data_IF_431689076001
#
_entry.id   IF_431689076001
#
_cell.length_a   1.000
_cell.length_b   1.000
_cell.length_c   1.000
_cell.angle_alpha   90.00
_cell.angle_beta   90.00
_cell.angle_gamma   90.00
#
_symmetry.space_group_name_H-M   'P 1'
#
loop_
_entity.id
_entity.type
_entity.pdbx_description
1 polymer ?
#
# COMPACT_ATOMS: atom_id res chain seq x y z
N UNK A 1 -24.52 19.07 -5.42
CA UNK A 1 -23.40 19.06 -6.55
C UNK A 1 -22.66 17.84 -5.62
N UNK A 2 -22.17 16.40 -6.45
CA UNK A 2 -21.55 15.64 -5.63
C UNK A 2 -20.48 16.61 -5.22
N UNK A 3 -19.52 16.18 -4.44
CA UNK A 3 -18.08 17.17 -3.91
C UNK A 3 -17.32 16.19 -5.07
N UNK A 4 -16.14 17.49 -4.85
CA UNK A 4 -15.03 17.03 -6.23
C UNK A 4 -14.09 15.59 -5.24
N UNK A 5 -13.58 14.50 -6.45
CA UNK A 5 -12.49 13.60 -5.78
C UNK A 5 -11.66 13.97 -4.52
N UNK A 6 -10.54 15.36 -5.08
CA UNK A 6 -10.23 16.23 -4.29
C UNK A 6 -10.60 16.62 -2.86
N UNK A 7 -12.11 17.09 -2.41
CA UNK A 7 -12.45 16.96 -1.59
C UNK A 7 -12.99 15.71 -0.64
N UNK A 8 -13.36 14.85 -1.50
CA UNK A 8 -13.83 13.24 -1.20
C UNK A 8 -12.70 12.93 -0.48
N UNK A 9 -11.37 13.06 -1.29
CA UNK A 9 -9.91 12.47 -0.68
C UNK A 9 -9.95 13.04 0.70
N UNK A 10 -10.08 14.48 0.65
CA UNK A 10 -9.79 14.81 2.07
C UNK A 10 -10.48 14.31 3.50
N UNK A 11 -12.02 14.33 3.01
CA UNK A 11 -13.04 13.91 3.88
C UNK A 11 -12.67 12.32 4.53
N UNK A 12 -12.54 11.33 3.17
CA UNK A 12 -11.81 9.97 3.70
C UNK A 12 -10.28 10.01 4.36
N UNK A 13 -9.28 10.59 4.47
CA UNK A 13 -8.07 10.56 4.26
C UNK A 13 -8.04 11.37 6.15
N UNK A 14 -9.10 12.01 6.29
CA UNK A 14 -9.00 12.79 7.91
C UNK A 14 -8.56 11.61 8.82
N UNK A 15 -7.90 12.24 9.97
CA UNK A 15 -7.02 12.07 10.85
C UNK A 15 -8.46 11.43 11.83
N UNK A 16 -9.63 12.31 12.26
CA UNK A 16 -10.77 11.87 12.44
C UNK A 16 -11.21 10.65 12.92
N UNK A 17 -11.25 10.48 14.27
CA UNK A 17 -12.14 9.21 14.60
C UNK A 17 -13.31 9.35 14.33
N UNK A 18 -13.99 8.19 14.00
CA UNK A 18 -15.48 8.03 13.75
C UNK A 18 -16.48 8.50 14.57
N UNK A 19 -16.80 9.44 14.84
CA UNK A 19 -17.96 9.72 16.18
C UNK A 19 -19.63 9.08 15.00
N UNK A 20 -20.43 9.32 16.11
CA UNK A 20 -22.02 8.11 16.13
C UNK A 20 -21.74 6.95 15.22
N UNK A 21 -21.31 6.00 15.72
CA UNK A 21 -21.40 5.00 15.35
C UNK A 21 -22.75 4.09 15.44
N UNK A 22 -22.91 2.86 14.88
CA UNK A 22 -24.18 2.28 15.41
C UNK A 22 -24.26 0.90 15.07
N UNK A 23 -24.66 -0.28 15.73
CA UNK A 23 -25.10 -1.44 15.00
C UNK A 23 -26.00 -1.44 13.90
N UNK A 24 -25.94 -2.31 13.16
CA UNK A 24 -27.05 -1.87 11.43
C UNK A 24 -27.00 -3.22 11.17
N UNK A 25 -26.21 -4.24 11.82
CA UNK A 25 -26.26 -6.07 11.47
C UNK A 25 -25.93 -6.71 12.40
N UNK A 26 -26.43 -8.03 12.14
CA UNK A 26 -25.75 -8.93 13.50
C UNK A 26 -24.40 -9.53 13.17
N UNK A 27 -23.96 -9.92 11.53
CA UNK A 27 -22.90 -10.64 11.77
C UNK A 27 -22.29 -10.14 10.22
N UNK A 28 -20.60 -9.54 10.53
CA UNK A 28 -20.43 -9.26 8.91
C UNK A 28 -19.17 -10.64 8.86
N UNK A 29 -18.67 -11.07 7.95
CA UNK A 29 -17.57 -11.81 7.52
C UNK A 29 -16.69 -11.16 6.13
N UNK A 30 -15.28 -11.87 7.07
CA UNK A 30 -14.35 -11.15 6.37
C UNK A 30 -13.55 -11.71 6.03
N UNK A 31 -12.81 -12.02 4.56
CA UNK A 31 -12.28 -13.19 4.01
C UNK A 31 -10.86 -13.04 3.99
N UNK A 32 -9.88 -13.33 4.79
CA UNK A 32 -8.47 -13.21 4.78
C UNK A 32 -8.34 -11.99 5.66
N UNK A 33 -7.43 -12.60 6.42
CA UNK A 33 -6.55 -11.31 7.42
C UNK A 33 -5.19 -10.78 7.06
N UNK A 34 -5.30 -10.51 6.08
CA UNK A 34 -4.07 -9.42 5.43
C UNK A 34 -4.67 -8.09 6.58
N UNK A 35 -3.96 -7.04 5.83
CA UNK A 35 -4.00 -5.30 6.21
C UNK A 35 -5.34 -4.97 5.90
N UNK A 36 -5.39 -5.33 4.85
CA UNK A 36 -7.26 -4.60 4.46
C UNK A 36 -8.57 -5.49 5.10
N UNK A 37 -8.10 -7.16 5.72
CA UNK A 37 -8.82 -7.41 6.59
C UNK A 37 -9.42 -7.13 7.52
N UNK A 38 -8.04 -6.93 8.55
CA UNK A 38 -7.78 -6.18 9.89
C UNK A 38 -8.26 -5.45 9.96
N UNK A 39 -8.40 -4.32 9.10
CA UNK A 39 -8.79 -2.79 9.57
C UNK A 39 -10.45 -2.70 8.82
N UNK A 40 -10.64 -3.80 7.79
CA UNK A 40 -12.31 -3.94 7.47
C UNK A 40 -13.56 -4.47 8.74
N UNK A 41 -12.47 -5.31 9.55
CA UNK A 41 -13.00 -6.37 10.63
C UNK A 41 -12.63 -5.09 11.58
N UNK A 42 -12.15 -4.25 11.98
CA UNK A 42 -11.90 -2.93 13.34
C UNK A 42 -13.08 -1.96 12.92
N UNK A 43 -13.56 -1.93 11.33
CA UNK A 43 -14.18 -0.66 11.15
C UNK A 43 -15.85 -1.89 11.29
N UNK A 44 -15.93 -3.04 10.85
CA UNK A 44 -17.41 -3.30 11.22
C UNK A 44 -17.60 -3.64 12.31
N UNK A 45 -16.82 -3.77 13.49
CA UNK A 45 -17.11 -4.27 14.83
C UNK A 45 -18.00 -3.24 15.41
N UNK A 46 -17.50 -1.96 14.98
CA UNK A 46 -18.88 -0.69 15.08
C UNK A 46 -19.97 -0.80 14.98
N UNK A 47 -20.40 -1.60 13.73
CA UNK A 47 -21.61 -1.65 12.81
C UNK A 47 -22.20 -3.33 13.03
N UNK A 48 -21.48 -4.29 13.32
CA UNK A 48 -22.11 -5.37 13.70
C UNK A 48 -21.82 -5.78 15.15
N UNK A 49 -22.60 -6.91 15.14
CA UNK A 49 -22.87 -7.58 16.80
C UNK A 49 -21.77 -8.78 16.81
N UNK A 50 -21.30 -9.07 15.52
CA UNK A 50 -20.36 -10.08 15.42
C UNK A 50 -19.26 -9.67 14.17
N UNK A 51 -17.89 -10.12 13.96
CA UNK A 51 -17.45 -10.51 13.12
C UNK A 51 -16.36 -11.61 13.16
N UNK A 52 -16.60 -11.94 11.72
CA UNK A 52 -15.83 -13.13 11.65
C UNK A 52 -14.77 -12.69 10.09
N UNK A 53 -13.16 -13.33 10.64
CA UNK A 53 -12.56 -13.13 9.88
C UNK A 53 -12.19 -14.60 9.51
N UNK A 54 -12.01 -15.05 8.29
CA UNK A 54 -11.90 -16.72 7.54
C UNK A 54 -10.35 -16.57 7.12
N UNK A 55 -9.72 -16.91 7.79
CA UNK A 55 -7.89 -16.49 6.92
C UNK A 55 -7.79 -17.69 6.66
N UNK A 56 -6.74 -18.13 5.72
CA UNK A 56 -6.34 -19.40 5.33
C UNK A 56 -4.78 -19.57 6.26
N UNK A 57 -4.09 -18.85 6.57
CA UNK A 57 -2.71 -18.47 7.31
C UNK A 57 -2.74 -18.83 8.53
N UNK A 58 -2.51 -20.07 9.72
CA UNK A 58 -2.38 -20.46 10.44
C UNK A 58 -1.35 -20.32 11.37
N UNK A 59 -0.17 -19.90 10.86
CA UNK A 59 1.09 -19.13 11.29
C UNK A 59 0.68 -18.03 11.97
N UNK A 60 1.91 -18.17 13.05
CA UNK A 60 1.79 -17.34 14.15
C UNK A 60 2.29 -16.20 13.61
N UNK A 61 1.64 -14.89 13.99
CA UNK A 61 1.88 -13.52 13.46
C UNK A 61 3.34 -13.31 14.00
N UNK A 62 3.50 -13.59 14.86
CA UNK A 62 5.07 -13.29 15.41
C UNK A 62 6.31 -13.98 15.13
N UNK A 63 5.83 -14.92 14.02
CA UNK A 63 6.93 -15.83 13.97
C UNK A 63 7.52 -15.70 12.33
N UNK A 64 7.04 -14.20 12.00
CA UNK A 64 7.97 -13.83 10.84
C UNK A 64 7.30 -13.66 9.49
N UNK A 65 7.81 -13.68 8.55
CA UNK A 65 7.31 -13.95 6.61
C UNK A 65 5.93 -15.05 6.81
N UNK A 66 4.58 -14.57 6.55
CA UNK A 66 3.74 -15.46 6.09
C UNK A 66 3.71 -16.33 4.73
N UNK A 67 3.25 -17.25 4.93
CA UNK A 67 2.92 -18.06 3.19
C UNK A 67 1.64 -17.42 2.40
N UNK A 68 0.97 -16.59 3.28
CA UNK A 68 -0.11 -15.91 2.26
C UNK A 68 0.38 -14.40 2.14
N UNK A 69 1.65 -14.30 2.12
CA UNK A 69 1.72 -12.37 1.84
C UNK A 69 3.55 -12.46 0.97
N UNK A 70 3.54 -13.71 0.40
CA UNK A 70 4.87 -13.80 -0.51
C UNK A 70 5.83 -12.10 -0.17
N UNK A 71 5.35 -10.86 -0.51
CA UNK A 71 6.01 -9.67 -0.36
C UNK A 71 6.26 -9.60 1.19
N UNK A 72 6.13 -10.26 2.43
CA UNK A 72 6.31 -10.07 3.78
C UNK A 72 7.87 -9.76 4.06
N UNK A 73 8.83 -10.31 3.30
CA UNK A 73 10.07 -10.29 3.37
C UNK A 73 11.00 -9.40 2.82
N UNK A 74 10.30 -8.65 1.68
CA UNK A 74 11.25 -7.35 0.64
C UNK A 74 10.26 -6.05 2.02
N UNK A 75 11.38 -5.13 1.73
CA UNK A 75 11.29 -3.82 2.34
C UNK A 75 10.18 -2.81 2.13
N UNK A 76 9.09 -2.65 3.06
CA UNK A 76 8.15 -2.21 3.15
C UNK A 76 8.36 -0.51 4.10
N UNK A 77 7.58 0.52 3.36
CA UNK A 77 7.45 1.51 4.21
C UNK A 77 6.09 1.46 4.11
N UNK A 78 5.33 1.60 5.57
CA UNK A 78 4.18 2.64 5.31
C UNK A 78 4.01 3.83 5.46
N UNK A 79 3.50 4.41 4.42
CA UNK A 79 3.03 5.96 4.17
C UNK A 79 2.73 6.28 5.01
N UNK A 80 3.46 7.84 5.28
CA UNK A 80 2.06 8.87 6.26
C UNK A 80 0.74 8.93 6.30
N UNK A 81 0.27 8.80 5.02
CA UNK A 81 -1.05 8.83 5.16
C UNK A 81 -1.63 7.03 5.72
N UNK A 82 -1.20 6.48 5.59
CA UNK A 82 -1.44 5.04 5.89
C UNK A 82 -0.92 5.05 7.85
N UNK A 83 -0.09 5.21 8.03
CA UNK A 83 0.62 5.92 9.65
C UNK A 83 -0.96 6.78 10.37
N UNK A 84 -1.03 7.52 9.75
CA UNK A 84 -2.53 8.62 10.55
C UNK A 84 -3.88 7.77 10.44
N UNK A 85 -4.04 6.70 9.46
CA UNK A 85 -5.37 5.88 9.36
C UNK A 85 -5.26 4.76 10.45
N UNK A 86 -3.78 4.70 10.42
CA UNK A 86 -3.36 3.22 11.45
C UNK A 86 -3.59 3.60 12.96
N UNK A 87 -3.17 5.11 13.39
CA UNK A 87 -3.45 5.71 14.49
C UNK A 87 -4.81 6.41 15.03
N UNK A 88 -5.65 6.14 14.03
CA UNK A 88 -6.72 7.26 13.90
C UNK A 88 -7.48 5.55 14.54
N UNK A 89 -7.64 4.16 13.66
CA UNK A 89 -8.02 3.08 13.98
C UNK A 89 -7.60 2.32 15.43
N UNK A 90 -6.19 2.66 16.10
CA UNK A 90 -5.79 2.04 16.78
C UNK A 90 -4.95 2.68 17.37
N UNK A 91 -5.60 3.82 18.30
CA UNK A 91 -4.99 4.65 18.94
C UNK A 91 -3.61 4.61 19.77
N UNK A 92 -2.65 4.89 19.59
CA UNK A 92 -1.45 4.87 20.42
C UNK A 92 -0.55 3.72 19.83
N UNK A 93 -0.77 2.89 18.40
CA UNK A 93 -0.23 2.16 17.67
C UNK A 93 1.31 2.53 17.48
N UNK A 94 1.30 3.58 17.20
CA UNK A 94 2.83 4.06 17.15
C UNK A 94 3.49 4.09 18.25
N UNK A 95 3.42 4.51 19.15
CA UNK A 95 3.85 4.52 20.34
C UNK A 95 4.12 2.82 20.86
N UNK A 96 3.34 2.59 20.42
CA UNK A 96 3.39 1.03 21.03
C UNK A 96 4.48 0.04 20.12
N UNK A 97 4.49 0.43 18.92
CA UNK A 97 5.61 -0.04 17.60
C UNK A 97 6.68 0.44 18.12
N UNK A 98 7.04 1.86 18.35
CA UNK A 98 8.44 2.29 19.06
C UNK A 98 8.79 1.26 20.73
N UNK A 99 7.72 0.96 21.58
CA UNK A 99 8.01 0.18 22.51
C UNK A 99 8.26 -0.95 22.61
N UNK A 100 7.48 -1.73 21.43
CA UNK A 100 8.00 -3.05 21.25
C UNK A 100 9.64 -2.96 20.09
N UNK A 101 10.11 -1.88 20.30
CA UNK A 101 11.27 -2.07 19.62
C UNK A 101 11.69 -1.45 17.92
N UNK A 102 10.76 -0.76 17.53
CA UNK A 102 10.47 -0.11 16.15
C UNK A 102 11.14 0.58 16.09
N UNK A 103 12.33 1.29 15.19
CA UNK A 103 13.79 2.11 15.54
C UNK A 103 12.73 3.78 15.27
N UNK A 104 13.16 4.80 16.54
CA UNK A 104 12.77 5.82 16.86
C UNK A 104 13.27 6.57 15.58
N UNK A 105 12.40 7.62 15.19
CA UNK A 105 12.84 8.53 14.15
C UNK A 105 14.23 9.30 14.04
N UNK A 106 15.21 9.31 13.43
CA UNK A 106 16.64 9.81 14.01
C UNK A 106 16.73 11.12 14.07
N UNK A 107 17.56 11.61 15.36
CA UNK A 107 17.44 13.08 15.73
C UNK A 107 18.27 13.53 14.43
N UNK A 108 19.40 13.53 13.59
CA UNK A 108 19.38 14.02 12.75
C UNK A 108 19.14 13.85 11.35
N UNK A 109 18.59 14.83 10.90
CA UNK A 109 17.37 14.46 9.61
C UNK A 109 18.94 14.04 8.34
N UNK A 110 20.05 14.06 8.27
CA UNK A 110 20.81 13.77 7.82
C UNK A 110 21.10 11.50 7.49
N UNK A 111 20.56 11.47 7.76
CA UNK A 111 20.31 9.89 8.60
C UNK A 111 19.16 9.24 7.38
N UNK A 112 18.48 10.19 6.73
CA UNK A 112 17.32 9.86 6.24
C UNK A 112 17.41 10.80 4.85
N UNK A 113 18.05 9.88 3.60
CA UNK A 113 18.93 10.30 2.72
C UNK A 113 18.00 9.40 1.47
N UNK A 114 17.62 10.81 0.62
CA UNK A 114 16.79 10.31 -1.12
C UNK A 114 17.65 10.69 -2.22
N UNK A 115 17.90 9.77 -3.11
CA UNK A 115 18.90 9.41 -4.20
C UNK A 115 18.56 9.36 -5.33
N UNK A 116 18.56 10.29 -6.25
CA UNK A 116 17.80 10.05 -7.55
C UNK A 116 18.92 10.48 -8.39
N UNK A 117 19.23 9.62 -9.42
CA UNK A 117 20.01 9.34 -10.83
C UNK A 117 21.67 9.64 -10.01
N UNK A 118 21.64 9.24 -8.86
CA UNK A 118 23.03 9.19 -7.92
C UNK A 118 22.87 10.64 -7.37
N UNK A 119 22.13 11.47 -7.41
CA UNK A 119 22.25 12.80 -6.88
C UNK A 119 21.54 12.89 -5.31
N UNK A 120 22.44 13.00 -4.43
CA UNK A 120 21.27 13.06 -2.99
C UNK A 120 20.65 14.48 -3.16
N UNK A 121 19.34 14.25 -3.03
CA UNK A 121 17.75 15.51 -3.31
C UNK A 121 17.98 16.17 -1.32
N UNK A 122 16.85 17.08 -1.06
CA UNK A 122 16.41 17.63 -0.63
C UNK A 122 15.61 15.92 0.82
N UNK A 123 16.16 16.29 2.10
CA UNK A 123 15.82 15.76 2.98
C UNK A 123 14.02 15.63 2.38
N UNK A 124 13.44 14.57 3.23
CA UNK A 124 12.00 14.54 2.95
C UNK A 124 11.15 15.85 3.87
N UNK A 125 10.57 16.72 3.60
CA UNK A 125 9.74 17.94 4.41
C UNK A 125 9.29 17.00 5.32
N UNK A 126 8.57 17.64 6.62
CA UNK A 126 8.43 16.98 7.80
C UNK A 126 6.50 16.76 7.18
N UNK A 127 5.95 15.92 7.60
CA UNK A 127 4.66 15.19 7.44
C UNK A 127 3.39 15.67 8.03
N UNK A 128 4.08 16.19 9.51
CA UNK A 128 3.36 16.57 10.47
C UNK A 128 2.60 15.26 10.68
N UNK A 129 2.91 14.21 11.04
CA UNK A 129 2.17 13.28 11.14
C UNK A 129 2.33 12.26 12.28
N UNK A 130 3.58 12.69 13.54
CA UNK A 130 4.14 11.90 14.26
C UNK A 130 5.03 11.54 13.88
N UNK A 131 5.44 10.13 14.92
CA UNK A 131 7.63 10.18 14.36
C UNK A 131 6.93 9.00 13.26
N UNK A 132 8.01 9.28 12.40
CA UNK A 132 7.71 7.64 11.28
C UNK A 132 7.79 6.57 11.64
N UNK A 133 6.85 5.69 11.28
CA UNK A 133 7.04 4.61 11.70
C UNK A 133 7.57 3.30 10.57
N UNK A 134 8.98 2.75 10.77
CA UNK A 134 9.79 2.61 9.92
C UNK A 134 9.46 0.90 10.65
N UNK A 135 9.38 -0.26 10.02
CA UNK A 135 9.39 -2.11 10.60
C UNK A 135 9.38 -2.72 9.46
N UNK A 136 9.69 -3.66 9.85
CA UNK A 136 9.12 -5.30 8.77
C UNK A 136 7.28 -5.12 8.79
N UNK A 137 6.90 -5.83 8.12
CA UNK A 137 5.99 -5.75 7.19
C UNK A 137 5.20 -6.53 8.22
N UNK A 138 5.92 -8.33 8.15
CA UNK A 138 5.44 -9.18 9.36
C UNK A 138 5.16 -8.18 11.23
N UNK A 139 6.20 -7.67 11.56
CA UNK A 139 5.90 -6.92 12.25
C UNK A 139 4.79 -6.27 12.58
N UNK A 140 4.58 -5.05 11.78
CA UNK A 140 3.35 -4.37 11.57
C UNK A 140 2.13 -4.58 11.33
N UNK A 141 1.94 -6.42 10.61
CA UNK A 141 0.90 -6.63 10.61
C UNK A 141 0.39 -7.44 11.89
N UNK A 142 1.77 -8.39 12.80
CA UNK A 142 1.27 -8.73 14.01
C UNK A 142 0.95 -7.71 15.18
N UNK A 143 1.72 -6.44 14.93
CA UNK A 143 0.92 -5.47 15.90
C UNK A 143 -0.98 -5.18 15.30
N UNK A 144 -1.19 -4.97 14.31
CA UNK A 144 -2.51 -4.46 13.81
C UNK A 144 -3.18 -5.97 14.23
N UNK A 145 -2.78 -7.23 14.14
CA UNK A 145 -3.94 -8.29 14.33
C UNK A 145 -3.78 -8.16 15.46
N UNK A 146 -2.91 -8.13 16.61
CA UNK A 146 -3.33 -8.44 18.21
C UNK A 146 -4.37 -6.79 18.31
N UNK A 147 -4.13 -5.99 18.11
CA UNK A 147 -4.87 -4.92 18.13
C UNK A 147 -6.26 -5.19 18.00
N UNK A 148 -6.35 -5.78 16.41
CA UNK A 148 -8.00 -6.27 15.89
C UNK A 148 -8.14 -7.36 16.78
N UNK A 149 -8.00 -8.20 16.95
CA UNK A 149 -8.17 -9.67 17.82
C UNK A 149 -8.55 -8.84 19.15
N UNK A 150 -7.58 -7.91 19.83
CA UNK A 150 -8.35 -7.61 21.53
C UNK A 150 -9.31 -6.91 21.39
N UNK A 151 -10.09 -6.75 20.35
CA UNK A 151 -11.69 -6.06 19.86
C UNK A 151 -12.81 -7.55 20.14
N UNK A 152 -13.46 -7.38 21.26
CA UNK A 152 -14.59 -8.35 22.15
C UNK A 152 -15.42 -8.88 20.85
N UNK A 153 -16.14 -8.35 19.91
CA UNK A 153 -16.84 -8.97 19.03
C UNK A 153 -16.13 -9.71 18.02
N UNK A 154 -15.26 -9.45 17.83
CA UNK A 154 -14.11 -9.92 16.37
C UNK A 154 -13.49 -11.13 16.40
N UNK A 155 -13.94 -12.08 15.94
CA UNK A 155 -13.35 -13.66 16.13
C UNK A 155 -12.25 -13.91 15.14
N UNK A 156 -11.27 -14.84 14.63
CA UNK A 156 -11.03 -15.37 13.78
C UNK A 156 -10.61 -16.75 13.51
N UNK A 157 -11.14 -17.60 12.07
CA UNK A 157 -11.16 -18.89 12.37
C UNK A 157 -10.13 -18.96 11.20
N UNK A 158 -9.51 -20.18 11.24
CA UNK A 158 -8.61 -20.46 10.23
C UNK A 158 -9.39 -21.76 9.37
N UNK A 159 -9.22 -21.04 7.81
CA UNK A 159 -10.01 -22.00 6.43
C UNK A 159 -10.07 -21.42 5.60
N UNK A 160 -10.27 -22.38 4.17
CA UNK A 160 -10.17 -21.12 2.91
C UNK A 160 -11.07 -21.17 2.69
N UNK A 161 -11.55 -19.78 2.31
CA UNK A 161 -12.66 -19.55 2.00
C UNK A 161 -13.11 -19.84 0.40
N UNK A 162 -14.08 -20.72 -0.31
CA UNK A 162 -14.48 -21.34 -1.02
C UNK A 162 -15.37 -20.65 -1.93
N UNK A 163 -16.69 -19.90 -1.31
CA UNK A 163 -17.52 -18.99 -2.14
C UNK A 163 -18.45 -18.00 -1.16
N UNK A 164 -19.82 -17.34 -1.87
CA UNK A 164 -20.43 -16.84 -1.67
C UNK A 164 -21.66 -17.83 -1.66
N UNK A 165 -22.60 -17.13 -0.75
CA UNK A 165 -24.07 -18.12 -0.77
C UNK A 165 -24.89 -16.90 -1.02
N UNK A 166 -25.72 -17.10 -1.86
CA UNK A 166 -27.03 -15.89 -2.62
C UNK A 166 -28.02 -16.17 -1.76
N UNK A 167 -28.86 -15.00 -1.87
CA UNK A 167 -30.17 -15.06 -2.38
C UNK A 167 -30.66 -14.30 -3.16
N UNK A 168 -31.85 -14.84 -4.00
CA UNK A 168 -31.91 -14.27 -5.70
C UNK A 168 -31.19 -13.02 -5.73
N UNK A 169 -31.05 -12.06 -4.95
CA UNK A 169 -30.52 -10.14 -5.11
C UNK A 169 -29.40 -10.54 -4.70
N UNK A 170 -28.68 -10.85 -3.46
CA UNK A 170 -27.79 -10.57 -2.58
C UNK A 170 -26.55 -11.57 -1.99
N UNK A 171 -25.94 -11.28 -1.59
CA UNK A 171 -24.91 -11.70 -0.65
C UNK A 171 -25.36 -12.19 0.89
N UNK A 172 -24.80 -13.34 1.52
CA UNK A 172 -26.24 -13.46 2.48
C UNK A 172 -25.18 -14.54 3.14
N UNK A 173 -24.05 -14.34 3.22
CA UNK A 173 -23.13 -15.62 3.43
C UNK A 173 -22.14 -15.96 2.98
N UNK A 174 -20.69 -16.78 3.62
CA UNK A 174 -19.71 -17.21 2.60
C UNK A 174 -19.91 -18.51 3.22
N UNK A 175 -18.79 -19.54 2.42
CA UNK A 175 -18.63 -20.77 2.64
C UNK A 175 -16.73 -20.94 2.56
N UNK A 176 -16.34 -21.71 3.39
CA UNK A 176 -14.87 -21.76 3.86
C UNK A 176 -15.06 -23.10 4.21
N UNK A 177 -13.48 -23.94 3.75
CA UNK A 177 -13.33 -24.90 4.39
C UNK A 177 -12.29 -24.84 5.98
N UNK A 178 -12.46 -25.56 6.95
CA UNK A 178 -11.94 -25.43 8.27
C UNK A 178 -10.10 -26.17 7.74
N UNK A 179 -9.01 -25.46 8.35
CA UNK A 179 -7.96 -25.93 8.29
C UNK A 179 -8.04 -27.36 9.10
N UNK A 180 -7.39 -28.51 8.39
CA UNK A 180 -7.59 -30.01 8.60
C UNK A 180 -9.25 -30.41 8.57
N UNK A 181 -10.14 -29.51 8.58
CA UNK A 181 -11.14 -30.27 8.09
C UNK A 181 -11.40 -30.60 6.13
N UNK A 182 -12.18 -31.92 6.03
CA UNK A 182 -12.91 -32.05 5.10
C UNK A 182 -14.01 -31.45 4.63
N UNK A 183 -15.30 -30.95 5.62
CA UNK A 183 -16.30 -30.48 5.06
C UNK A 183 -16.57 -28.94 5.37
N UNK A 184 -16.90 -28.29 4.23
CA UNK A 184 -17.14 -26.38 4.38
C UNK A 184 -18.34 -26.13 5.42
N UNK A 185 -17.30 -25.52 6.07
CA UNK A 185 -18.42 -24.88 6.79
C UNK A 185 -19.04 -23.07 6.22
N UNK A 186 -20.38 -23.31 6.56
CA UNK A 186 -21.17 -22.07 5.81
C UNK A 186 -21.42 -21.25 7.10
N UNK A 187 -21.34 -19.81 6.95
CA UNK A 187 -21.32 -18.63 8.07
C UNK A 187 -22.44 -17.76 7.26
N UNK A 188 -23.45 -17.90 7.50
CA UNK A 188 -24.38 -16.41 7.40
C UNK A 188 -24.15 -15.29 7.83
N UNK A 189 -23.94 -14.32 7.28
CA UNK A 189 -23.67 -12.58 7.22
C UNK A 189 -25.01 -11.71 6.30
N UNK A 190 -24.88 -10.68 7.01
CA UNK A 190 -25.58 -9.42 6.25
C UNK A 190 -24.57 -8.97 5.62
N UNK A 191 -23.47 -8.96 5.86
CA UNK A 191 -22.21 -8.09 4.77
C UNK A 191 -21.14 -9.16 4.66
N UNK A 192 -20.32 -9.35 3.54
CA UNK A 192 -19.14 -10.08 3.36
C UNK A 192 -18.26 -9.11 2.94
N UNK A 193 -17.05 -9.04 3.28
CA UNK A 193 -15.74 -8.42 2.65
C UNK A 193 -14.81 -9.65 2.29
N UNK A 194 -14.76 -9.10 1.24
CA UNK A 194 -13.39 -9.64 -0.10
C UNK A 194 -12.11 -9.15 0.39
N UNK A 195 -11.52 -9.55 1.67
CA UNK A 195 -9.61 -9.24 1.66
C UNK A 195 -8.86 -10.29 1.23
N UNK A 196 -9.25 -11.26 0.68
CA UNK A 196 -8.14 -11.93 -0.39
C UNK A 196 -6.55 -11.71 -0.56
N UNK A 197 -6.76 -10.31 -1.07
CA UNK A 197 -5.97 -9.78 -1.98
C UNK A 197 -6.14 -10.10 -3.74
N UNK A 198 -4.89 -10.35 -3.90
CA UNK A 198 -4.23 -10.89 -5.60
C UNK A 198 -4.80 -11.84 -5.50
N UNK A 199 -4.84 -12.86 -4.69
CA UNK A 199 -5.69 -14.40 -5.24
C UNK A 199 -7.20 -13.91 -4.70
N UNK A 200 -7.52 -13.26 -4.76
CA UNK A 200 -9.41 -13.25 -4.63
C UNK A 200 -10.14 -13.59 -5.82
N UNK A 201 -10.90 -14.51 -5.34
CA UNK A 201 -11.73 -15.48 -6.20
C UNK A 201 -13.12 -14.72 -6.69
N UNK A 202 -13.33 -13.40 -6.34
CA UNK A 202 -14.35 -12.96 -5.92
C UNK A 202 -15.12 -12.76 -7.54
N UNK A 203 -14.09 -12.26 -8.71
CA UNK A 203 -15.54 -12.13 -9.58
C UNK A 203 -15.59 -13.34 -10.34
N UNK A 204 -14.70 -14.67 -9.86
CA UNK A 204 -15.02 -15.86 -10.36
C UNK A 204 -16.67 -16.20 -10.05
N UNK A 205 -16.72 -16.03 -8.44
CA UNK A 205 -18.09 -16.42 -7.75
C UNK A 205 -19.17 -15.89 -8.07
N UNK A 206 -18.53 -14.53 -8.31
CA UNK A 206 -19.64 -13.42 -8.82
C UNK A 206 -19.83 -14.10 -10.03
N UNK A 207 -19.06 -14.61 -11.37
CA UNK A 207 -19.65 -15.20 -12.97
C UNK A 207 -20.40 -16.50 -12.93
N UNK A 208 -20.08 -17.35 -12.10
CA UNK A 208 -20.55 -18.74 -11.87
C UNK A 208 -21.76 -18.57 -11.22
N UNK A 209 -22.79 -17.49 -10.25
CA UNK A 209 -23.85 -17.30 -9.74
C UNK A 209 -24.57 -15.97 -10.63
N UNK A 210 -24.25 -16.41 -11.91
CA UNK A 210 -24.71 -15.15 -12.68
C UNK A 210 -24.29 -13.50 -13.30
N UNK A 211 -23.71 -13.19 -11.78
CA UNK A 211 -23.62 -11.73 -11.30
C UNK A 211 -21.99 -11.26 -12.90
N UNK A 212 -22.22 -10.06 -13.00
CA UNK A 212 -21.30 -9.57 -14.16
C UNK A 212 -19.58 -9.64 -13.43
N UNK A 213 -18.39 -9.70 -14.35
CA UNK A 213 -17.37 -9.89 -13.79
C UNK A 213 -16.61 -7.95 -13.36
N UNK A 214 -16.18 -7.32 -12.67
CA UNK A 214 -15.87 -6.46 -12.80
C UNK A 214 -14.43 -6.27 -13.61
N UNK A 215 -14.53 -5.02 -14.69
CA UNK A 215 -13.87 -4.74 -15.33
C UNK A 215 -12.06 -5.07 -14.97
N UNK A 216 -11.07 -5.87 -15.44
CA UNK A 216 -9.83 -5.86 -14.78
C UNK A 216 -8.89 -4.86 -15.98
N UNK A 217 -8.17 -3.99 -15.05
CA UNK A 217 -7.16 -3.32 -15.80
C UNK A 217 -5.87 -4.13 -15.62
N UNK A 218 -4.74 -4.49 -16.38
CA UNK A 218 -3.56 -4.90 -15.85
C UNK A 218 -2.34 -4.37 -16.74
N UNK A 219 -1.43 -3.40 -16.00
CA UNK A 219 -0.53 -3.03 -16.59
C UNK A 219 0.43 -4.04 -16.28
N UNK A 220 1.12 -4.46 -17.49
CA UNK A 220 2.97 -4.91 -16.85
C UNK A 220 4.12 -4.08 -16.56
N UNK A 221 4.82 -4.82 -15.35
CA UNK A 221 6.03 -4.28 -14.37
C UNK A 221 6.84 -4.85 -14.87
N UNK A 222 7.10 -6.38 -14.49
CA UNK A 222 8.43 -7.09 -14.59
C UNK A 222 9.24 -6.44 -13.81
N UNK A 223 8.56 -6.52 -12.78
CA UNK A 223 9.26 -6.06 -11.45
C UNK A 223 10.20 -7.35 -10.77
N UNK A 224 11.25 -7.10 -10.58
CA UNK A 224 12.45 -7.95 -9.45
C UNK A 224 13.33 -7.54 -8.79
N UNK A 225 12.67 -7.79 -7.25
CA UNK A 225 13.73 -7.63 -5.97
C UNK A 225 14.81 -8.57 -5.49
N UNK A 226 15.71 -8.26 -4.94
CA UNK A 226 16.34 -8.99 -4.02
C UNK A 226 16.24 -8.46 -2.54
N UNK A 227 16.31 -8.73 -1.69
CA UNK A 227 16.21 -8.29 -0.14
C UNK A 227 17.19 -9.07 0.78
N UNK A 228 18.06 -8.47 1.61
CA UNK A 228 18.77 -8.89 2.52
C UNK A 228 18.69 -8.36 3.95
N UNK A 229 18.71 -8.97 5.04
CA UNK A 229 18.38 -8.14 6.07
C UNK A 229 20.10 -8.53 6.57
N UNK A 230 20.62 -7.12 7.08
CA UNK A 230 21.97 -7.03 7.84
C UNK A 230 21.89 -6.81 9.37
N UNK A 231 22.52 -7.07 10.24
CA UNK A 231 22.75 -6.32 11.67
C UNK A 231 23.35 -4.52 11.39
N UNK A 232 22.49 -4.11 12.18
CA UNK A 232 23.04 -2.71 12.21
C UNK A 232 24.18 -2.50 12.85
N UNK A 233 25.27 -1.39 12.34
CA UNK A 233 26.08 -1.01 12.90
C UNK A 233 27.02 0.60 12.15
N UNK A 234 26.80 1.10 13.27
CA UNK A 234 26.90 2.61 12.95
C UNK A 234 28.42 3.01 12.45
N UNK A 235 29.24 2.18 12.52
CA UNK A 235 30.53 2.07 11.91
C UNK A 235 30.44 1.64 10.43
N UNK A 236 29.79 0.68 10.34
CA UNK A 236 29.53 0.25 8.50
C UNK A 236 28.71 1.31 7.81
N UNK A 237 27.53 1.81 8.55
CA UNK A 237 26.84 3.18 8.05
C UNK A 237 25.84 3.63 8.67
N UNK A 238 25.43 5.36 8.71
CA UNK A 238 24.83 6.23 9.61
C UNK A 238 23.09 6.29 9.14
N UNK A 239 22.91 5.03 7.94
CA UNK A 239 21.82 4.95 7.13
C UNK A 239 20.77 4.77 8.28
N UNK A 240 20.09 5.92 8.50
CA UNK A 240 18.35 5.49 9.07
C UNK A 240 17.41 4.82 8.08
N UNK A 241 16.81 5.69 7.01
CA UNK A 241 16.35 5.18 5.97
C UNK A 241 17.65 6.12 4.57
N UNK A 242 17.52 5.14 3.58
CA UNK A 242 17.92 5.48 2.31
C UNK A 242 16.92 5.01 0.84
N UNK A 243 16.20 5.97 0.05
CA UNK A 243 15.92 5.78 -0.62
C UNK A 243 16.51 5.92 -2.22
N UNK A 244 16.92 5.19 -3.34
CA UNK A 244 17.61 5.42 -4.34
C UNK A 244 16.51 5.39 -5.98
N UNK A 245 16.42 6.19 -6.08
CA UNK A 245 15.76 6.25 -7.93
C UNK A 245 16.83 6.06 -8.85
N UNK A 246 17.11 4.99 -9.96
CA UNK A 246 17.56 5.65 -11.06
C UNK A 246 16.31 5.63 -11.94
N UNK A 247 16.02 6.98 -12.65
CA UNK A 247 15.18 6.89 -13.96
C UNK A 247 15.41 6.40 -14.98
N UNK A 248 14.68 5.84 -16.04
CA UNK A 248 15.15 5.12 -17.19
C UNK A 248 15.74 6.41 -18.35
N UNK A 249 17.01 6.53 -18.82
CA UNK A 249 16.87 7.44 -19.96
C UNK A 249 18.14 6.90 -20.66
N UNK A 250 18.21 7.67 -22.19
CA UNK A 250 19.64 7.63 -22.44
C UNK A 250 20.91 6.79 -21.86
N UNK A 251 21.62 5.26 -22.52
CA UNK A 251 22.29 5.20 -20.96
C UNK A 251 22.29 4.58 -19.71
N UNK A 252 20.84 5.25 -19.78
CA UNK A 252 20.45 4.71 -17.77
C UNK A 252 19.30 3.80 -17.61
N UNK A 253 19.88 2.52 -16.98
CA UNK A 253 18.78 1.42 -16.72
C UNK A 253 18.07 1.76 -15.77
N UNK A 254 17.07 1.65 -15.40
CA UNK A 254 15.67 2.00 -14.35
C UNK A 254 16.27 1.12 -13.12
N UNK A 255 16.34 1.59 -12.10
CA UNK A 255 16.44 0.96 -10.90
C UNK A 255 15.94 1.60 -9.45
N UNK A 256 15.86 0.47 -8.54
CA UNK A 256 15.09 1.39 -7.15
C UNK A 256 16.27 0.64 -6.47
N UNK A 257 16.42 1.38 -4.85
CA UNK A 257 17.02 0.81 -3.57
C UNK A 257 16.06 1.30 -2.52
N UNK A 258 16.52 0.43 -1.48
CA UNK A 258 16.02 0.90 -0.24
C UNK A 258 16.81 0.51 0.90
N UNK A 259 17.10 1.34 1.75
CA UNK A 259 17.56 0.16 2.59
C UNK A 259 16.79 1.03 3.97
N UNK A 260 15.99 0.25 4.91
CA UNK A 260 15.47 0.61 6.12
C UNK A 260 16.10 0.21 7.19
N UNK A 261 16.18 0.85 8.58
CA UNK A 261 16.16 0.59 9.60
C UNK A 261 14.99 -0.26 10.47
N UNK A 262 15.13 -1.46 10.33
CA UNK A 262 13.63 -2.14 11.37
C UNK A 262 14.19 -2.32 12.61
N UNK A 263 13.23 -2.75 13.39
CA UNK A 263 13.08 -3.70 14.49
C UNK A 263 14.08 -5.10 14.81
N UNK A 264 14.80 -5.11 16.08
CA UNK A 264 15.76 -6.14 16.44
C UNK A 264 16.86 -5.33 15.93
N UNK A 265 17.25 -3.70 15.96
CA UNK A 265 18.54 -3.92 15.23
C UNK A 265 19.08 -4.30 13.79
N UNK A 266 18.24 -3.96 12.98
CA UNK A 266 18.31 -4.68 11.58
C UNK A 266 18.66 -3.25 10.78
N UNK A 267 19.26 -3.97 9.76
CA UNK A 267 18.59 -2.82 8.58
C UNK A 267 18.17 -3.80 7.04
N UNK A 268 17.26 -3.71 7.01
CA UNK A 268 16.60 -4.51 5.92
C UNK A 268 16.72 -3.62 4.43
N UNK A 269 17.64 -4.28 3.58
CA UNK A 269 18.41 -3.34 2.24
C UNK A 269 17.75 -4.34 1.21
N UNK A 270 16.28 -3.78 -0.16
CA UNK A 270 16.16 -3.98 -0.94
C UNK A 270 17.22 -3.01 -2.36
N UNK A 271 17.47 -4.62 -3.09
CA UNK A 271 17.54 -3.94 -4.66
C UNK A 271 16.45 -4.73 -5.85
N UNK A 272 16.19 -3.21 -6.62
CA UNK A 272 15.05 -3.94 -7.65
C UNK A 272 16.11 -3.41 -8.88
N UNK A 273 15.72 -4.02 -9.70
CA UNK A 273 15.13 -4.48 -11.26
C UNK A 273 14.57 -4.38 -12.19
N UNK A 274 14.22 -4.07 -13.32
CA UNK A 274 13.14 -4.36 -14.16
C UNK A 274 13.10 -4.90 -15.56
N UNK A 275 12.58 -5.72 -16.29
CA UNK A 275 12.78 -6.88 -17.50
C UNK A 275 13.97 -7.69 -17.21
N UNK A 276 15.31 -7.59 -17.86
CA UNK A 276 16.46 -8.63 -17.81
C UNK A 276 16.90 -8.39 -16.94
N UNK A 277 16.82 -7.34 -16.22
CA UNK A 277 17.86 -6.72 -15.13
C UNK A 277 17.34 -7.36 -13.90
N UNK A 278 17.71 -9.02 -13.88
CA UNK A 278 16.79 -9.03 -12.36
C UNK A 278 18.15 -9.56 -11.73
N UNK A 279 17.85 -9.09 -10.46
CA UNK A 279 19.14 -9.71 -9.61
C UNK A 279 18.72 -10.80 -8.92
N UNK A 280 19.39 -11.76 -8.80
CA UNK A 280 19.58 -13.01 -8.23
C UNK A 280 19.45 -13.13 -6.36
N UNK A 281 19.15 -14.57 -6.24
CA UNK A 281 19.60 -14.64 -5.14
C UNK A 281 20.72 -15.32 -4.21
N UNK A 282 21.99 -15.04 -5.12
CA UNK A 282 23.17 -15.24 -4.94
C UNK A 282 23.95 -13.94 -4.35
N UNK A 283 24.62 -14.04 -3.03
CA UNK A 283 24.81 -13.40 -2.31
C UNK A 283 26.11 -12.34 -3.08
N UNK A 284 26.48 -13.29 -3.96
CA UNK A 284 27.54 -12.46 -4.52
C UNK A 284 27.24 -11.33 -5.94
N UNK A 285 26.15 -11.49 -6.23
CA UNK A 285 25.67 -11.20 -7.38
C UNK A 285 24.97 -9.40 -6.73
N UNK A 286 24.49 -10.15 -5.34
CA UNK A 286 23.69 -8.87 -4.41
C UNK A 286 24.70 -7.94 -4.18
N UNK A 287 25.81 -8.39 -3.94
CA UNK A 287 26.90 -7.61 -2.85
C UNK A 287 27.43 -6.71 -4.31
N UNK A 288 27.97 -7.33 -5.47
CA UNK A 288 27.82 -6.42 -6.68
C UNK A 288 27.50 -5.62 -7.14
N UNK A 289 25.94 -5.82 -6.93
CA UNK A 289 25.04 -4.88 -7.71
C UNK A 289 24.70 -3.42 -6.74
N UNK A 290 25.04 -3.62 -5.05
CA UNK A 290 25.46 -2.69 -4.13
C UNK A 290 26.53 -2.17 -4.32
N UNK A 291 27.62 -2.61 -4.76
CA UNK A 291 28.59 -1.37 -5.14
C UNK A 291 28.82 -0.94 -6.05
N UNK A 292 28.20 -1.83 -7.23
CA UNK A 292 28.38 -0.95 -8.70
C UNK A 292 27.27 -0.07 -9.50
N UNK A 293 26.15 -0.10 -8.39
CA UNK A 293 24.97 0.14 -9.37
C UNK A 293 24.09 1.10 -8.12
N UNK A 294 24.31 1.30 -6.88
CA UNK A 294 23.75 2.06 -5.74
C UNK A 294 25.12 3.00 -5.00
N UNK A 295 24.50 3.96 -4.39
CA UNK A 295 25.05 5.46 -3.27
C UNK A 295 25.79 3.70 -2.60
N UNK A 296 26.96 4.86 -2.11
CA UNK A 296 28.49 4.27 -1.79
C UNK A 296 27.42 3.63 -0.36
N UNK A 297 26.67 3.75 0.16
CA UNK A 297 26.34 2.63 2.07
C UNK A 297 25.92 1.67 1.56
N UNK A 298 24.90 1.50 0.14
CA UNK A 298 24.76 -0.03 -0.29
C UNK A 298 25.81 -1.05 -0.34
N UNK A 299 27.06 -0.61 -0.90
CA UNK A 299 28.28 -1.36 -1.08
C UNK A 299 28.85 -1.70 0.16
N UNK A 300 28.96 -0.50 1.11
CA UNK A 300 29.38 -0.28 2.65
C UNK A 300 28.71 -1.76 3.08
N UNK A 301 27.41 -1.26 3.20
CA UNK A 301 26.88 -2.20 4.18
C UNK A 301 26.84 -3.56 3.66
N UNK A 302 26.45 -4.29 2.25
CA UNK A 302 26.65 -4.91 1.47
C UNK A 302 27.96 -6.09 1.98
N UNK A 303 29.60 -5.22 2.10
CA UNK A 303 30.49 -6.08 2.18
C UNK A 303 31.09 -5.92 3.09
N UNK A 304 30.86 -5.21 4.40
CA UNK A 304 30.99 -5.00 5.67
C UNK A 304 30.45 -5.48 6.93
N UNK A 305 28.91 -5.37 6.29
CA UNK A 305 28.06 -5.69 7.53
C UNK A 305 27.32 -7.29 7.18
N UNK A 306 27.20 -7.60 8.60
CA UNK A 306 26.99 -8.92 9.39
C UNK A 306 25.69 -9.17 8.22
N UNK A 307 25.52 -9.74 7.49
CA UNK A 307 24.28 -10.39 6.51
C UNK A 307 23.61 -11.58 7.77
N UNK A 308 22.34 -11.24 7.83
CA UNK A 308 21.38 -12.17 8.34
C UNK A 308 20.18 -13.04 7.98
N UNK A 309 20.88 -14.45 7.48
CA UNK A 309 20.17 -15.32 6.74
C UNK A 309 20.54 -15.57 5.20
N UNK A 310 19.74 -15.32 4.44
CA UNK A 310 20.16 -15.10 2.84
C UNK A 310 19.39 -14.28 1.86
N UNK A 311 19.61 -14.02 0.97
CA UNK A 311 19.20 -12.98 0.08
C UNK A 311 17.76 -13.72 -0.20
N UNK A 312 16.53 -12.81 -0.30
CA UNK A 312 15.07 -13.28 -0.64
C UNK A 312 14.79 -12.28 -1.86
N UNK A 313 14.35 -13.10 -3.06
CA UNK A 313 13.86 -12.71 -4.13
C UNK A 313 12.31 -12.54 -4.24
N UNK A 314 11.65 -11.80 -4.60
CA UNK A 314 10.55 -11.66 -4.93
C UNK A 314 10.05 -10.62 -6.25
N UNK A 315 8.94 -11.31 -7.33
CA UNK A 315 8.55 -11.02 -8.75
C UNK A 315 7.16 -10.04 -8.43
N UNK A 316 7.08 -9.54 -8.93
CA UNK A 316 5.59 -8.73 -9.57
C UNK A 316 5.20 -8.64 -11.12
N UNK A 317 4.52 -9.45 -11.74
CA UNK A 317 4.54 -9.27 -13.20
C UNK A 317 4.01 -7.72 -13.58
N UNK A 318 2.73 -8.03 -12.59
CA UNK A 318 2.19 -6.76 -12.86
C UNK A 318 0.98 -5.86 -11.69
N UNK A 319 0.28 -4.48 -12.05
CA UNK A 319 -0.89 -4.24 -11.11
C UNK A 319 -1.60 -4.43 -11.71
N UNK A 320 -2.85 -4.73 -11.08
CA UNK A 320 -4.08 -4.79 -11.36
C UNK A 320 -5.08 -3.91 -10.97
N UNK A 321 -6.14 -3.68 -11.30
CA UNK A 321 -7.40 -2.99 -10.42
C UNK A 321 -8.44 -3.65 -11.64
N UNK A 322 -9.54 -4.20 -10.73
CA UNK A 322 -10.67 -4.32 -10.57
C UNK A 322 -11.89 -3.11 -10.54
N UNK A 323 -12.34 -2.78 -11.41
CA UNK A 323 -13.26 -1.14 -11.45
C UNK A 323 -14.81 -1.49 -11.35
N UNK A 324 -15.04 -2.25 -9.98
CA UNK A 324 -16.63 -2.47 -9.29
C UNK A 324 -17.24 -1.19 -9.42
N UNK A 325 -16.73 0.00 -9.44
CA UNK A 325 -17.68 1.18 -9.88
C UNK A 325 -18.59 1.16 -11.28
N UNK A 326 -17.93 0.46 -12.23
CA UNK A 326 -18.10 0.04 -13.47
C UNK A 326 -19.54 -0.73 -13.71
N UNK A 327 -19.51 -1.65 -12.68
CA UNK A 327 -21.01 -2.91 -13.24
C UNK A 327 -21.93 -2.10 -12.35
N UNK A 328 -22.89 -2.35 -13.70
CA UNK A 328 -24.26 -1.64 -13.28
C UNK A 328 -25.06 -2.31 -12.42
N UNK A 329 -24.57 -3.75 -12.71
CA UNK A 329 -25.63 -4.25 -11.29
C UNK A 329 -24.60 -5.42 -10.56
N UNK A 330 -24.66 -5.29 -9.27
CA UNK A 330 -23.67 -5.73 -8.34
C UNK A 330 -25.14 -6.40 -7.17
N UNK A 331 -24.74 -7.25 -6.51
CA UNK A 331 -25.34 -7.93 -5.61
C UNK A 331 -25.17 -7.07 -4.40
N UNK A 332 -26.58 -6.94 -3.38
CA UNK A 332 -26.16 -6.87 -2.23
C UNK A 332 -25.51 -7.06 -1.25
N UNK A 333 -24.99 -6.92 0.13
CA UNK A 333 -24.12 -8.00 1.44
C UNK A 333 -22.47 -7.74 0.90
N UNK A 334 -22.34 -7.33 0.01
CA UNK A 334 -21.03 -7.05 -0.48
C UNK A 334 -20.21 -6.36 -1.01
N UNK A 335 -18.58 -6.06 -0.43
CA UNK A 335 -17.98 -4.75 -0.21
C UNK A 335 -16.72 -5.76 -0.75
N UNK A 336 -15.85 -5.04 -1.02
CA UNK A 336 -14.36 -5.85 -1.67
C UNK A 336 -13.06 -4.57 -1.23
N UNK A 337 -11.76 -5.10 -1.11
CA UNK A 337 -11.17 -4.41 -0.29
C UNK A 337 -9.62 -4.41 -0.60
N UNK A 338 -8.79 -3.67 -0.08
CA UNK A 338 -6.95 -4.20 -0.58
C UNK A 338 -6.94 -4.56 -1.70
N UNK A 339 -5.86 -5.61 -2.06
CA UNK A 339 -5.27 -6.02 -3.25
C UNK A 339 -6.60 -6.74 -3.73
N UNK A 340 -7.65 -7.01 -3.74
CA UNK A 340 -8.74 -7.74 -4.04
C UNK A 340 -9.33 -6.64 -4.74
N UNK A 341 -9.08 -5.32 -4.65
CA UNK A 341 -9.49 -4.41 -5.57
C UNK A 341 -8.35 -3.95 -6.81
N UNK A 342 -7.60 -3.56 -5.92
CA UNK A 342 -6.29 -2.78 -6.94
C UNK A 342 -4.89 -3.00 -6.04
N UNK A 343 -4.07 -3.36 -6.65
CA UNK A 343 -2.58 -3.53 -6.43
C UNK A 343 -1.90 -3.15 -7.00
N UNK A 344 -0.93 -2.31 -6.79
CA UNK A 344 -0.04 -0.92 -7.10
C UNK A 344 1.41 -2.14 -7.68
N UNK A 345 2.14 -1.12 -8.26
CA UNK A 345 3.75 -1.31 -8.17
C UNK A 345 4.27 -1.14 -6.97
N UNK A 346 4.60 -2.21 -6.11
CA UNK A 346 5.44 -2.64 -4.67
C UNK A 346 6.07 -1.44 -4.50
N UNK A 347 7.03 -0.86 -5.32
CA UNK A 347 8.00 0.39 -5.27
C UNK A 347 7.64 1.90 -4.53
N UNK A 348 6.42 1.78 -4.58
CA UNK A 348 6.17 3.19 -4.42
C UNK A 348 5.16 2.95 -2.81
N UNK A 349 5.25 1.86 -1.93
CA UNK A 349 4.86 1.22 -0.56
C UNK A 349 2.94 1.72 -0.79
N UNK A 350 2.29 1.93 -1.68
CA UNK A 350 0.70 2.34 -1.82
C UNK A 350 -0.19 1.05 -1.19
N UNK A 351 0.23 -0.01 -1.24
CA UNK A 351 -1.01 -1.23 -1.15
C UNK A 351 -1.19 -1.06 0.35
N UNK A 352 -0.46 -0.87 1.94
CA UNK A 352 -0.75 -1.07 2.83
C UNK A 352 -2.12 0.66 3.18
N UNK A 353 -1.17 1.68 2.12
CA UNK A 353 -1.89 2.73 2.70
C UNK A 353 -3.30 2.83 2.31
N UNK A 354 -3.41 2.14 0.98
CA UNK A 354 -4.77 1.97 -0.20
C UNK A 354 -5.84 1.47 1.21
N UNK A 355 -4.77 0.32 1.53
CA UNK A 355 -6.02 -0.65 2.21
C UNK A 355 -6.62 -0.09 3.55
N UNK A 356 -5.64 0.83 4.00
CA UNK A 356 -6.36 1.70 5.14
C UNK A 356 -7.06 3.16 4.93
N UNK A 357 -7.07 2.95 3.71
CA UNK A 357 -8.05 4.47 3.21
C UNK A 357 -9.09 3.88 2.52
N UNK A 358 -9.18 2.61 2.50
CA UNK A 358 -10.71 1.39 2.05
C UNK A 358 -11.02 1.27 3.00
N UNK A 359 -10.73 1.25 4.51
CA UNK A 359 -11.39 0.78 5.56
C UNK A 359 -11.96 2.49 6.03
N UNK A 360 -11.50 3.35 5.19
CA UNK A 360 -12.12 4.89 6.25
C UNK A 360 -13.20 4.90 4.47
N UNK A 361 -13.22 4.19 3.62
CA UNK A 361 -14.14 4.04 2.78
C UNK A 361 -15.37 3.54 2.84
N UNK A 362 -15.28 2.58 3.81
CA UNK A 362 -16.15 1.49 4.46
C UNK A 362 -17.29 2.17 5.62
N UNK A 363 -15.86 2.50 6.57
CA UNK A 363 -16.86 3.81 7.64
C UNK A 363 -17.57 5.00 6.70
N UNK A 364 -16.89 5.57 6.06
CA UNK A 364 -18.50 6.98 5.87
C UNK A 364 -19.46 6.33 4.94
N UNK A 365 -19.13 5.16 4.27
CA UNK A 365 -20.26 3.85 3.68
C UNK A 365 -21.38 3.54 4.37
N UNK A 366 -20.75 2.97 5.93
CA UNK A 366 -21.27 2.31 6.75
C UNK A 366 -22.20 3.80 7.60
N UNK A 367 -22.04 4.73 8.01
CA UNK A 367 -21.48 5.85 8.58
C UNK A 367 -23.14 7.06 7.95
N UNK A 368 -23.29 6.53 6.87
CA UNK A 368 -23.87 7.16 5.76
C UNK A 368 -25.36 6.61 5.92
N UNK A 369 -25.91 5.26 6.68
CA UNK A 369 -26.77 4.73 7.01
C UNK A 369 -27.66 3.51 5.88
N UNK A 370 -26.56 3.37 5.33
CA UNK A 370 -26.89 2.41 4.00
C UNK A 370 -28.07 1.11 4.39
N UNK A 371 -28.40 0.73 4.20
CA UNK A 371 -28.85 -0.98 4.18
C UNK A 371 -28.25 -2.01 2.91
N UNK A 372 -26.85 -2.97 4.01
CA UNK A 372 -26.37 -3.21 3.20
C UNK A 372 -26.52 -4.12 2.82
N UNK A 373 -27.73 -5.15 3.57
CA UNK A 373 -28.62 -6.08 3.07
C UNK A 373 -29.47 -6.11 2.03
N UNK A 374 -30.04 -4.93 1.69
CA UNK A 374 -30.92 -4.28 0.42
C UNK A 374 -30.29 -3.89 -0.44
N UNK A 375 -28.99 -3.23 -0.60
CA UNK A 375 -28.36 -1.91 -1.45
C UNK A 375 -27.47 -2.85 -1.58
N UNK A 376 -27.02 -2.49 -2.84
CA UNK A 376 -25.29 -2.76 -3.28
C UNK A 376 -24.86 -1.70 -3.11
N UNK A 377 -23.62 -1.78 -2.81
CA UNK A 377 -22.49 -1.28 -1.91
C UNK A 377 -21.62 0.36 -3.19
N UNK A 378 -22.76 0.95 -4.12
CA UNK A 378 -22.10 1.99 -4.87
C UNK A 378 -21.43 3.15 -4.35
N UNK A 379 -22.17 3.45 -3.31
CA UNK A 379 -21.56 4.61 -2.78
C UNK A 379 -19.80 4.20 -2.14
N UNK A 380 -19.99 2.68 -1.91
CA UNK A 380 -18.65 2.48 -1.23
C UNK A 380 -17.62 2.78 -2.05
N UNK A 381 -17.69 1.68 -3.27
CA UNK A 381 -16.91 1.47 -4.79
C UNK A 381 -16.83 2.83 -5.39
N UNK A 382 -17.37 3.61 -5.32
CA UNK A 382 -17.36 4.81 -5.90
C UNK A 382 -16.43 5.83 -5.24
N UNK A 383 -16.88 5.89 -3.31
CA UNK A 383 -15.36 6.36 -2.81
C UNK A 383 -14.13 5.88 -2.35
N UNK A 384 -14.07 4.36 -3.04
CA UNK A 384 -12.93 3.52 -3.23
C UNK A 384 -12.10 3.69 -4.51
N UNK A 385 -13.12 4.42 -5.72
CA UNK A 385 -12.29 4.72 -6.91
C UNK A 385 -11.54 6.02 -6.43
N UNK A 386 -12.13 6.53 -5.64
CA UNK A 386 -11.42 8.33 -5.51
C UNK A 386 -9.79 7.75 -4.78
N UNK A 387 -9.83 6.70 -3.76
CA UNK A 387 -8.71 6.51 -3.65
C UNK A 387 -7.58 5.57 -4.58
N UNK A 388 -8.01 4.44 -5.31
CA UNK A 388 -7.55 3.66 -6.44
C UNK A 388 -7.13 4.91 -7.42
N UNK A 389 -8.06 5.53 -7.87
CA UNK A 389 -7.42 6.59 -9.31
C UNK A 389 -6.40 7.46 -8.61
N UNK A 390 -6.42 7.75 -6.57
CA UNK A 390 -5.26 8.68 -7.11
C UNK A 390 -4.44 8.27 -6.60
N UNK A 391 -3.62 6.96 -6.11
CA UNK A 391 -2.76 5.85 -5.97
C UNK A 391 -2.72 5.21 -7.71
N UNK A 392 -3.27 4.93 -8.26
CA UNK A 392 -3.15 4.60 -9.50
C UNK A 392 -2.27 5.96 -10.29
N UNK A 393 -2.75 7.27 -10.63
CA UNK A 393 -2.43 8.15 -11.15
C UNK A 393 -0.96 8.39 -10.73
N UNK A 394 -0.30 8.53 -9.60
CA UNK A 394 1.16 8.08 -9.01
C UNK A 394 1.77 7.10 -9.40
N UNK A 395 1.50 6.08 -9.16
CA UNK A 395 2.18 4.99 -9.45
C UNK A 395 2.32 4.70 -11.15
N UNK A 396 1.35 5.36 -11.96
CA UNK A 396 1.75 5.15 -13.68
C UNK A 396 2.24 6.05 -14.14
N UNK A 397 2.18 7.09 -13.37
CA UNK A 397 2.97 8.35 -14.08
C UNK A 397 4.68 7.96 -13.98
N UNK A 398 4.88 6.91 -13.12
CA UNK A 398 6.43 6.94 -13.13
C UNK A 398 6.42 5.46 -13.63
N UNK A 399 5.52 4.77 -13.86
CA UNK A 399 5.53 3.57 -14.07
C UNK A 399 5.85 3.24 -15.93
N UNK A 400 5.48 4.03 -16.41
CA UNK A 400 5.05 4.70 -18.15
C UNK A 400 6.01 5.16 -18.75
N UNK A 401 7.14 5.84 -17.84
CA UNK A 401 8.95 6.05 -18.07
C UNK A 401 9.59 4.82 -18.11
N UNK A 402 9.19 3.39 -17.99
CA UNK A 402 9.61 2.46 -18.07
C UNK A 402 10.01 2.27 -19.20
N UNK A 403 11.03 1.85 -19.80
CA UNK A 403 11.33 1.20 -21.15
C UNK A 403 10.72 0.14 -22.01
N UNK A 404 10.07 -0.85 -20.68
CA UNK A 404 9.06 -2.02 -21.40
C UNK A 404 8.19 -1.66 -21.04
N UNK A 405 7.30 -0.90 -20.78
CA UNK A 405 6.10 -0.38 -20.62
C UNK A 405 5.61 -0.61 -21.74
N UNK A 406 4.96 -0.90 -22.38
CA UNK A 406 3.84 -0.67 -23.68
C UNK A 406 2.45 -0.16 -23.37
N UNK A 407 2.01 0.70 -23.06
CA UNK A 407 0.67 1.49 -22.84
C UNK A 407 0.29 2.07 -23.76
N UNK A 408 -1.41 1.97 -23.52
CA UNK A 408 -2.19 3.25 -24.56
C UNK A 408 -1.94 4.67 -23.56
N UNK A 409 -1.07 5.79 -24.54
CA UNK A 409 -0.71 6.92 -23.64
C UNK A 409 -2.02 7.96 -23.32
N UNK A 410 -2.34 8.24 -22.42
CA UNK A 410 -3.50 8.90 -22.23
C UNK A 410 -3.61 10.39 -22.99
N UNK A 411 -4.48 10.50 -23.82
CA UNK A 411 -4.15 12.21 -24.09
C UNK A 411 -3.52 13.15 -23.38
N UNK A 412 -3.08 14.08 -24.07
CA UNK A 412 -2.28 14.94 -23.48
C UNK A 412 -0.84 14.45 -22.39
N UNK A 413 -0.57 13.46 -21.87
CA UNK A 413 0.52 12.62 -21.70
C UNK A 413 1.90 12.98 -22.06
N UNK A 414 2.06 14.25 -23.00
CA UNK A 414 3.32 14.42 -23.38
C UNK A 414 3.48 15.78 -22.14
N UNK A 415 1.78 16.39 -22.25
CA UNK A 415 2.54 17.77 -21.63
C UNK A 415 2.27 17.39 -19.94
N UNK A 416 1.33 16.45 -19.53
CA UNK A 416 1.82 15.88 -17.83
C UNK A 416 3.02 15.73 -18.02
N UNK A 417 3.24 14.58 -18.57
CA UNK A 417 5.03 14.39 -18.50
C UNK A 417 5.56 15.37 -18.55
N UNK A 418 5.80 16.37 -19.20
CA UNK A 418 6.60 17.63 -19.28
C UNK A 418 6.35 18.54 -17.81
N UNK A 419 4.77 18.89 -17.62
CA UNK A 419 5.12 19.18 -16.42
C UNK A 419 5.25 18.45 -14.88
N UNK A 420 5.36 17.31 -14.84
CA UNK A 420 5.49 16.09 -13.78
C UNK A 420 7.02 16.37 -13.50
N UNK A 421 7.76 16.34 -14.97
CA UNK A 421 9.27 16.12 -15.19
C UNK A 421 10.54 17.42 -13.98
N UNK A 422 9.42 18.75 -14.76
CA UNK A 422 9.60 20.15 -14.44
C UNK A 422 9.22 20.29 -12.69
N UNK A 423 7.64 19.71 -12.33
CA UNK A 423 7.84 19.60 -11.32
C UNK A 423 8.26 18.78 -10.07
N UNK A 424 9.19 17.70 -10.39
CA UNK A 424 9.79 17.08 -9.97
C UNK A 424 11.03 17.61 -9.90
N UNK A 425 12.13 17.83 -10.77
CA UNK A 425 13.01 18.85 -10.91
C UNK A 425 13.15 20.39 -9.90
N UNK A 426 12.19 20.47 -9.92
CA UNK A 426 12.01 22.01 -9.01
C UNK A 426 11.70 21.41 -7.80
N UNK A 427 11.00 20.33 -7.20
CA UNK A 427 11.10 19.75 -5.93
C UNK A 427 12.34 19.37 -5.62
N UNK A 428 13.37 19.31 -6.25
CA UNK A 428 14.69 18.62 -5.45
C UNK A 428 15.53 19.74 -4.79
N UNK A 429 15.33 21.07 -5.21
CA UNK A 429 15.97 22.47 -4.61
C UNK A 429 14.84 23.48 -4.00
N UNK A 430 13.41 23.09 -3.68
CA UNK A 430 12.34 24.17 -3.56
C UNK A 430 11.93 23.46 -2.72
N UNK A 431 11.93 23.75 -1.25
CA UNK A 431 11.15 23.16 -0.18
C UNK A 431 9.56 23.21 -0.11
N UNK A 432 9.13 24.40 -0.92
CA UNK A 432 7.58 24.20 -1.07
C UNK A 432 6.75 23.47 -1.92
N UNK A 433 7.63 23.10 -3.29
CA UNK A 433 7.26 21.97 -4.00
C UNK A 433 7.94 20.91 -3.67
N UNK A 434 9.08 20.52 -2.77
CA UNK A 434 9.15 19.36 -2.19
C UNK A 434 8.08 18.99 -0.65
N UNK A 435 7.83 19.78 -0.48
CA UNK A 435 6.08 19.64 0.87
C UNK A 435 5.53 19.16 0.07
N UNK A 436 5.06 19.79 -0.81
CA UNK A 436 3.77 19.82 -1.87
C UNK A 436 4.00 18.35 -2.52
N UNK A 437 4.58 17.79 -2.97
CA UNK A 437 4.83 16.82 -4.21
C UNK A 437 5.11 15.48 -2.92
N UNK A 438 5.58 15.72 -1.52
CA UNK A 438 5.83 14.80 -0.77
C UNK A 438 4.56 14.68 -0.28
N UNK A 439 3.67 15.68 0.20
CA UNK A 439 2.36 15.38 0.61
C UNK A 439 1.35 14.65 -0.50
N UNK A 440 1.96 14.55 -1.65
CA UNK A 440 1.12 13.67 -2.83
C UNK A 440 1.37 12.49 -2.62
N UNK A 441 2.58 12.79 -2.58
CA UNK A 441 3.23 10.81 -2.87
C UNK A 441 3.37 10.09 -2.01
N UNK A 442 3.30 10.48 -0.42
CA UNK A 442 2.68 10.10 0.51
C UNK A 442 1.29 9.57 0.84
N UNK A 443 0.29 10.02 -0.40
CA UNK A 443 -1.05 10.19 0.26
C UNK A 443 -1.53 10.48 1.12
N UNK A 444 -1.24 11.63 1.55
CA UNK A 444 -1.75 12.90 2.53
C UNK A 444 -2.89 14.00 1.59
N UNK A 445 -2.51 14.23 0.50
CA UNK A 445 -2.98 14.61 -0.43
C UNK A 445 -3.65 14.59 -2.17
N UNK A 446 -4.63 14.66 -2.51
CA UNK A 446 -5.14 14.02 -3.46
C UNK A 446 -4.43 14.73 -5.17
N UNK A 447 -3.42 13.83 -5.54
CA UNK A 447 -3.27 14.46 -6.74
C UNK A 447 -3.28 15.52 -8.11
N UNK A 448 -4.80 15.87 -7.71
CA UNK A 448 -5.38 17.72 -7.87
C UNK A 448 -4.69 18.24 -7.03
N UNK A 449 -4.23 18.15 -6.59
CA UNK A 449 -3.38 19.07 -5.71
C UNK A 449 -2.22 20.04 -5.76
N UNK A 450 -1.16 19.29 -7.21
CA UNK A 450 -0.26 19.32 -7.49
C UNK A 450 -0.70 20.39 -9.29
N UNK A 451 -1.95 20.62 -9.21
CA UNK A 451 -2.66 21.37 -10.20
C UNK A 451 -2.85 22.72 -10.17
N UNK A 452 -3.25 23.34 -8.85
CA UNK A 452 -3.14 24.33 -8.41
C UNK A 452 -2.39 25.23 -8.50
N UNK A 453 -3.30 26.93 -8.96
CA UNK A 453 -2.21 27.52 -10.03
C UNK A 453 -1.51 28.18 -9.67
N UNK A 454 -1.06 28.58 -7.77
CA UNK A 454 -0.20 28.71 -7.21
C UNK A 454 1.31 27.42 -7.43
N UNK A 455 1.03 26.04 -7.41
CA UNK A 455 1.85 25.23 -7.42
C UNK A 455 2.42 25.48 -9.18
N UNK A 456 1.84 25.28 -10.27
CA UNK A 456 1.91 25.48 -11.52
C UNK A 456 2.86 26.86 -11.69
N UNK A 457 2.87 27.77 -11.24
CA UNK A 457 3.21 29.43 -12.05
C UNK A 457 4.59 29.04 -10.67
N UNK A 458 4.72 28.21 -9.58
CA UNK A 458 5.85 28.32 -8.78
C UNK A 458 6.70 27.51 -9.95
N UNK A 459 6.44 26.10 -9.57
CA UNK A 459 7.39 25.25 -10.93
C UNK A 459 7.92 26.22 -12.32
N UNK A 460 6.42 26.43 -12.49
CA UNK A 460 7.35 27.19 -14.33
C UNK A 460 8.17 28.47 -14.21
N UNK A 461 8.11 29.03 -13.36
CA UNK A 461 8.65 30.36 -12.62
C UNK A 461 10.46 29.77 -12.28
N UNK A 462 10.59 28.73 -11.25
CA UNK A 462 11.90 28.08 -11.27
C UNK A 462 12.11 27.24 -12.73
N UNK A 463 11.42 26.94 -13.43
CA UNK A 463 11.75 25.78 -14.04
C UNK A 463 12.49 26.86 -15.67
N UNK A 464 12.00 28.18 -15.87
CA UNK A 464 12.13 28.85 -16.84
C UNK A 464 13.63 30.07 -15.94
N UNK A 465 13.48 29.85 -15.11
CA UNK A 465 14.77 31.02 -14.51
C UNK A 465 15.95 30.18 -14.45
N UNK A 466 15.95 28.53 -13.95
CA UNK A 466 17.17 27.60 -13.63
C UNK A 466 17.39 27.27 -14.78
N UNK A 467 16.74 27.24 -16.46
CA UNK A 467 17.47 26.76 -17.91
C UNK A 467 18.33 28.36 -18.18
N UNK A 468 18.45 29.19 -17.73
CA UNK A 468 19.77 30.56 -17.74
C UNK A 468 21.05 30.12 -17.43
N UNK A 469 21.03 28.64 -16.91
CA UNK A 469 22.87 28.43 -16.19
C UNK A 469 22.95 27.48 -16.03
N UNK A 470 22.73 26.87 -17.11
CA UNK A 470 23.86 25.47 -17.37
C UNK A 470 24.31 25.59 -18.96
#
# INVERSE_FOLDING_TARGET
MPPSPSRLFAEIATAEPPAETRVIMRRAVVLGGSMAGLLAARVLSDHAEEVLIVERDPSDVDAGPRPGVPQGSQVHALLPAGQVQLERWFPGIADEALALGAPPPPRDPGTAKVFVNGMLGLPPAATGTGPALITTRPFLEALVRRRTLAVDNIRMVYGRAEGLLFDERRVNGARYVPEGGAEPVVEAADLVVDAMGRSSRLSDWLAEHGWPRPPLHRMPIKLNYATALFKRDELVSDAWVAVFHTMAGKGRTARIGGINSVEGDRWIMLVAGYDGDRPSRDVADFTARCREHYPQMFGDIAEHGEMLGGVVTYHQADSRRRDFHKLDRLPAGLVAAGDAVASFNPVYGQGMTSATLHASCLSRYLRSGPKPHDEPAHAYFDQVRVVVDAAWQISTTADIELPHVDGPYPPGYKVTKWFGDLLFRASLTDPVLNARLGRVTTMLDHPAALSRPGTLFRALRLGLLGGSRR
#
